data_IF_318235888761
#
_entry.id   IF_318235888761
#
_cell.length_a   1.000
_cell.length_b   1.000
_cell.length_c   1.000
_cell.angle_alpha   90.00
_cell.angle_beta   90.00
_cell.angle_gamma   90.00
#
_symmetry.space_group_name_H-M   'P 1'
#
loop_
_entity.id
_entity.type
_entity.pdbx_description
1 polymer ?
#
# COMPACT_ATOMS: atom_id res chain seq x y z
N UNK A 1 -1.12 6.99 10.02
CA UNK A 1 -1.41 7.24 8.36
C UNK A 1 -0.06 7.66 7.85
N UNK A 2 0.57 6.91 6.77
CA UNK A 2 1.72 7.29 6.51
C UNK A 2 1.56 8.38 5.04
N UNK A 3 3.05 9.38 5.01
CA UNK A 3 2.55 10.24 3.95
C UNK A 3 3.50 10.25 2.89
N UNK A 4 3.11 9.70 1.51
CA UNK A 4 3.97 9.53 0.76
C UNK A 4 3.92 10.26 -0.17
N UNK A 5 5.04 11.45 -0.47
CA UNK A 5 4.89 12.36 -1.99
C UNK A 5 4.98 12.00 -3.19
N UNK A 6 4.14 12.39 -3.80
CA UNK A 6 4.37 11.79 -5.53
C UNK A 6 4.57 13.19 -6.51
N UNK A 7 4.98 12.47 -7.85
CA UNK A 7 5.30 13.40 -8.68
C UNK A 7 3.48 14.11 -9.56
N UNK A 8 3.74 15.36 -9.29
CA UNK A 8 3.03 16.10 -9.75
C UNK A 8 1.72 15.27 -10.67
N UNK A 9 2.29 15.08 -11.89
CA UNK A 9 1.56 13.48 -12.47
C UNK A 9 1.20 12.41 -11.94
N UNK A 10 1.58 11.88 -10.68
CA UNK A 10 1.29 10.71 -10.03
C UNK A 10 2.07 9.70 -10.61
N UNK A 11 2.92 9.59 -12.07
CA UNK A 11 3.82 8.64 -12.34
C UNK A 11 4.50 8.29 -11.24
N UNK A 12 4.93 8.37 -10.40
CA UNK A 12 6.32 8.29 -9.25
C UNK A 12 5.78 8.54 -7.79
N UNK A 13 5.80 7.17 -7.14
CA UNK A 13 5.64 7.48 -5.52
C UNK A 13 7.64 7.67 -5.03
N UNK A 14 7.56 9.10 -4.29
CA UNK A 14 8.85 9.08 -3.28
C UNK A 14 8.99 8.00 -2.00
N UNK A 15 9.27 6.84 -2.46
CA UNK A 15 9.40 5.96 -1.21
C UNK A 15 10.58 5.15 -1.97
N UNK A 16 11.11 5.02 -0.54
CA UNK A 16 12.55 4.09 0.14
C UNK A 16 13.38 4.70 -0.63
N UNK A 17 14.13 4.26 -1.68
CA UNK A 17 15.78 5.02 -2.27
C UNK A 17 15.53 6.26 -3.09
N UNK A 18 14.32 6.07 -3.25
CA UNK A 18 13.31 7.16 -4.26
C UNK A 18 13.03 8.50 -3.34
N UNK A 19 12.88 8.57 -1.79
CA UNK A 19 12.77 9.45 -0.71
C UNK A 19 13.17 10.93 -1.23
N UNK A 20 14.18 10.87 -1.65
CA UNK A 20 15.05 12.19 -1.90
C UNK A 20 15.48 12.75 -3.05
N UNK A 21 14.93 12.20 -4.13
CA UNK A 21 14.41 12.71 -5.49
C UNK A 21 13.65 14.19 -5.88
N UNK A 22 14.33 15.45 -6.17
CA UNK A 22 14.24 16.18 -6.38
C UNK A 22 13.41 16.59 -7.76
N UNK A 23 13.40 15.46 -8.55
CA UNK A 23 12.81 15.28 -9.84
C UNK A 23 12.37 13.41 -10.06
N UNK A 24 11.03 13.40 -10.47
CA UNK A 24 10.32 12.27 -11.47
C UNK A 24 11.24 11.55 -12.70
N UNK A 25 11.94 10.44 -12.08
CA UNK A 25 12.13 9.64 -13.09
C UNK A 25 11.66 9.56 -14.24
N UNK A 26 10.28 9.54 -14.55
CA UNK A 26 9.46 9.39 -15.55
C UNK A 26 9.14 10.51 -16.62
N UNK A 27 8.48 11.56 -15.97
CA UNK A 27 8.09 12.77 -16.34
C UNK A 27 9.17 13.84 -16.54
N UNK A 28 10.48 13.75 -15.76
CA UNK A 28 11.18 15.12 -15.28
C UNK A 28 10.46 16.07 -14.54
N UNK A 29 9.58 15.99 -14.27
CA UNK A 29 8.64 17.25 -13.16
C UNK A 29 9.20 17.28 -12.10
N UNK A 30 9.40 18.36 -11.29
CA UNK A 30 10.02 18.91 -10.28
C UNK A 30 8.70 18.45 -9.41
N UNK A 31 9.45 17.43 -7.96
CA UNK A 31 8.77 17.21 -6.50
C UNK A 31 8.17 17.97 -6.06
N UNK A 32 8.77 19.05 -5.43
CA UNK A 32 8.48 20.65 -5.08
C UNK A 32 7.94 21.52 -5.49
N UNK A 33 7.29 22.21 -4.29
CA UNK A 33 6.87 23.56 -5.49
C UNK A 33 8.06 24.75 -5.28
N UNK A 34 8.22 25.63 -5.91
CA UNK A 34 9.54 26.44 -5.86
C UNK A 34 9.14 27.30 -4.22
N UNK A 35 10.19 27.67 -3.76
CA UNK A 35 10.01 28.32 -2.76
C UNK A 35 9.77 29.73 -2.98
N UNK A 36 8.78 30.44 -2.50
CA UNK A 36 8.55 32.22 -2.18
C UNK A 36 9.05 32.53 -1.56
N UNK A 37 9.87 32.28 -0.82
CA UNK A 37 10.12 33.30 0.17
C UNK A 37 12.24 32.46 0.23
N UNK A 38 12.79 33.77 0.34
CA UNK A 38 14.27 33.82 0.75
C UNK A 38 14.29 33.11 2.37
N UNK A 39 13.25 32.62 2.74
CA UNK A 39 13.63 31.54 4.05
C UNK A 39 14.72 30.36 3.54
N UNK A 40 16.09 30.14 4.20
CA UNK A 40 16.56 29.16 3.59
C UNK A 40 15.47 28.08 4.77
N UNK A 41 15.35 27.83 5.25
CA UNK A 41 15.22 27.52 6.41
C UNK A 41 13.79 26.16 6.20
N UNK A 42 12.88 27.30 5.56
CA UNK A 42 11.60 26.50 4.87
C UNK A 42 11.74 25.27 4.20
N UNK A 43 10.83 24.04 5.25
CA UNK A 43 10.98 23.21 4.45
C UNK A 43 10.03 23.37 3.50
N UNK A 44 10.78 22.22 2.19
CA UNK A 44 9.95 21.63 1.09
C UNK A 44 8.46 21.54 0.47
N UNK A 45 7.94 21.82 0.23
CA UNK A 45 6.36 21.61 0.19
C UNK A 45 6.12 20.85 -1.41
N UNK A 46 5.71 19.59 -0.85
CA UNK A 46 5.34 18.22 -2.74
C UNK A 46 4.37 19.39 -3.60
N UNK A 47 3.89 18.71 -4.30
CA UNK A 47 3.14 18.95 -4.93
C UNK A 47 1.66 18.28 -4.68
N UNK A 48 2.40 17.39 -4.49
CA UNK A 48 1.02 16.29 -4.32
C UNK A 48 1.71 15.00 -3.52
N UNK A 49 0.54 14.68 -2.51
CA UNK A 49 0.70 13.94 -0.80
C UNK A 49 -0.13 12.59 -0.99
N UNK A 50 0.18 11.73 -1.10
CA UNK A 50 -0.81 10.44 -0.82
C UNK A 50 -0.59 10.07 0.54
N UNK A 51 -1.94 9.41 0.34
CA UNK A 51 -1.82 8.90 2.03
C UNK A 51 -2.01 7.69 2.67
N UNK A 52 -1.28 6.83 2.65
CA UNK A 52 -1.37 5.35 2.68
C UNK A 52 -1.92 5.10 4.14
N UNK A 53 -2.52 4.20 4.02
CA UNK A 53 -3.72 3.50 5.15
C UNK A 53 -3.37 1.88 5.17
N UNK A 54 -2.75 1.68 6.58
CA UNK A 54 -2.02 -0.08 6.83
C UNK A 54 -3.17 -0.44 6.55
N UNK A 55 -2.92 -1.83 5.45
CA UNK A 55 -3.61 -2.40 5.07
C UNK A 55 -4.42 -3.44 6.13
N UNK A 56 -3.13 -4.08 6.94
CA UNK A 56 -3.27 -4.53 8.12
C UNK A 56 -4.46 -4.45 8.75
N UNK A 57 -4.85 -2.80 9.56
CA UNK A 57 -5.69 -2.41 10.19
C UNK A 57 -6.99 -2.38 9.82
N UNK A 58 -6.76 -2.59 8.22
CA UNK A 58 -8.81 -2.70 7.67
C UNK A 58 -8.78 -3.98 7.36
N UNK A 59 -7.92 -4.98 7.46
CA UNK A 59 -8.15 -6.64 7.47
C UNK A 59 -9.11 -6.60 8.31
N UNK A 60 -8.12 -6.37 9.42
CA UNK A 60 -8.48 -6.25 11.22
C UNK A 60 -9.78 -6.13 11.42
N UNK A 61 -10.37 -4.93 10.58
CA UNK A 61 -11.63 -4.79 10.80
C UNK A 61 -12.82 -5.17 9.98
N UNK A 62 -12.48 -5.67 8.54
CA UNK A 62 -13.38 -6.91 7.94
C UNK A 62 -13.18 -8.21 8.28
N UNK A 63 -12.05 -8.58 9.08
CA UNK A 63 -12.11 -10.03 10.17
C UNK A 63 -12.80 -9.82 11.36
N UNK A 64 -13.10 -8.86 11.79
CA UNK A 64 -14.01 -8.14 13.02
C UNK A 64 -15.55 -8.45 12.73
N UNK A 65 -16.02 -8.28 11.25
CA UNK A 65 -17.37 -8.47 11.24
C UNK A 65 -17.93 -9.37 10.76
N UNK A 66 -18.58 -10.19 11.72
CA UNK A 66 -19.08 -11.46 11.38
C UNK A 66 -19.77 -11.86 9.99
N UNK A 67 -20.23 -10.72 8.98
CA UNK A 67 -21.32 -10.71 8.03
C UNK A 67 -19.90 -11.12 6.77
N UNK A 68 -18.29 -10.13 7.20
CA UNK A 68 -17.73 -10.48 5.76
C UNK A 68 -16.30 -11.73 6.84
N UNK A 69 -16.69 -11.77 7.94
CA UNK A 69 -15.36 -12.58 8.33
C UNK A 69 -15.76 -14.47 7.68
N UNK A 70 -16.89 -14.84 7.79
CA UNK A 70 -17.22 -16.32 7.13
C UNK A 70 -16.22 -15.87 5.68
N UNK A 71 -16.45 -15.01 4.71
CA UNK A 71 -16.33 -15.07 3.32
C UNK A 71 -14.48 -14.81 3.70
N UNK A 72 -14.24 -14.04 4.72
CA UNK A 72 -13.04 -13.51 4.70
C UNK A 72 -12.07 -14.70 5.10
N UNK A 73 -12.41 -15.86 5.77
CA UNK A 73 -11.90 -16.88 6.50
C UNK A 73 -12.31 -18.24 5.68
N UNK A 74 -13.13 -17.99 4.63
CA UNK A 74 -13.09 -19.57 3.38
C UNK A 74 -12.34 -19.54 2.81
N UNK A 75 -11.04 -19.06 2.39
CA UNK A 75 -10.18 -19.70 1.92
C UNK A 75 -8.79 -20.56 2.55
N UNK A 76 -8.95 -20.79 4.14
CA UNK A 76 -8.79 -21.47 5.01
C UNK A 76 -9.59 -22.78 5.42
N UNK A 77 -10.29 -22.34 5.40
CA UNK A 77 -11.78 -23.78 5.93
C UNK A 77 -12.27 -24.02 4.76
N UNK A 78 -12.13 -24.08 3.32
CA UNK A 78 -12.69 -24.86 2.08
C UNK A 78 -11.20 -25.66 1.67
N UNK A 79 -12.20 -26.75 1.52
CA UNK A 79 -11.64 -27.90 1.10
C UNK A 79 -11.61 -27.57 -0.70
N UNK A 80 -9.90 -27.98 -1.16
CA UNK A 80 -9.31 -28.15 -2.15
C UNK A 80 -9.23 -29.26 -2.78
N UNK A 81 -9.33 -29.94 -4.01
CA UNK A 81 -8.96 -31.02 -4.33
C UNK A 81 -7.81 -31.24 -4.89
N UNK A 82 -6.59 -32.04 -4.03
CA UNK A 82 -5.21 -31.82 -4.56
C UNK A 82 -5.24 -31.95 -6.12
N UNK A 83 -3.95 -31.01 -6.48
CA UNK A 83 -3.61 -30.96 -7.65
C UNK A 83 -4.50 -30.32 -8.80
N UNK A 84 -5.73 -29.28 -8.24
CA UNK A 84 -6.60 -28.66 -8.79
C UNK A 84 -6.34 -26.94 -8.86
N UNK A 85 -6.31 -25.85 -8.79
CA UNK A 85 -6.77 -24.48 -8.59
C UNK A 85 -7.92 -24.38 -9.01
N UNK A 86 -8.68 -24.48 -7.80
CA UNK A 86 -10.51 -24.20 -8.01
C UNK A 86 -10.46 -22.77 -7.74
N UNK A 87 -9.72 -22.04 -6.71
CA UNK A 87 -10.23 -20.64 -6.93
C UNK A 87 -8.46 -19.74 -6.72
N UNK A 88 -8.77 -18.82 -6.84
CA UNK A 88 -7.20 -17.61 -7.05
C UNK A 88 -7.01 -17.37 -5.85
N UNK A 89 -7.43 -17.81 -4.84
CA UNK A 89 -6.42 -18.24 -3.14
C UNK A 89 -5.81 -19.34 -2.98
N UNK A 90 -5.79 -20.16 -4.01
CA UNK A 90 -5.24 -21.76 -3.89
C UNK A 90 -3.64 -21.17 -4.70
N UNK A 91 -3.47 -19.98 -4.86
CA UNK A 91 -2.34 -19.60 -5.92
C UNK A 91 -0.92 -19.13 -5.12
N UNK A 92 -0.12 -19.33 -5.27
CA UNK A 92 1.47 -19.34 -4.50
C UNK A 92 1.26 -17.93 -3.57
N UNK A 93 0.62 -16.71 -4.14
CA UNK A 93 0.57 -15.75 -3.93
C UNK A 93 0.14 -15.44 -2.69
N UNK A 94 -0.92 -15.94 -2.43
CA UNK A 94 -1.79 -16.29 -1.47
C UNK A 94 -0.75 -16.28 -0.29
N UNK A 95 0.09 -17.56 0.04
CA UNK A 95 0.79 -17.73 1.24
C UNK A 95 1.40 -16.80 1.88
N UNK A 96 1.54 -15.82 1.23
CA UNK A 96 2.64 -14.67 1.62
C UNK A 96 1.54 -13.64 2.76
N UNK A 97 0.25 -13.72 2.26
CA UNK A 97 -0.83 -13.04 2.89
C UNK A 97 -1.19 -13.65 4.29
N UNK A 98 -1.64 -15.11 4.29
CA UNK A 98 -1.94 -15.69 4.61
C UNK A 98 -1.05 -15.97 6.04
N UNK A 99 0.20 -16.03 5.88
CA UNK A 99 1.45 -16.20 6.44
C UNK A 99 1.61 -15.15 8.00
N UNK A 100 1.41 -14.05 7.71
CA UNK A 100 1.71 -12.71 7.97
C UNK A 100 0.29 -11.87 9.16
N UNK A 101 -0.85 -12.78 9.75
CA UNK A 101 -1.93 -12.51 9.71
C UNK A 101 -2.18 -13.26 11.19
N UNK A 102 -1.73 -12.37 11.91
CA UNK A 102 -2.31 -13.38 13.32
C UNK A 102 -3.17 -13.63 14.55
N UNK A 103 -4.15 -13.94 13.31
CA UNK A 103 -5.98 -13.83 13.25
C UNK A 103 -6.08 -15.44 13.39
N UNK A 104 -5.28 -16.33 13.41
CA UNK A 104 -5.97 -17.14 12.97
C UNK A 104 -4.68 -18.31 14.05
N UNK A 105 -4.32 -18.12 15.42
CA UNK A 105 -3.63 -18.88 16.42
C UNK A 105 -4.68 -18.02 17.55
#
# INVERSE_FOLDING_TARGET
MEKIDTCKSGFMLYWKDDIDLDYCKFCGEATYKPKRERNPNRKKTPYVVLRYLPLTLCMQRLYALEVTAEQMTWHANHQTKEGTMCHPSDAEAWSHLIGHTPILQ
#
